data_IF_341270901769
#
_entry.id   IF_341270901769
#
_cell.length_a   1.000
_cell.length_b   1.000
_cell.length_c   1.000
_cell.angle_alpha   90.00
_cell.angle_beta   90.00
_cell.angle_gamma   90.00
#
_symmetry.space_group_name_H-M   'P 1'
#
loop_
_entity.id
_entity.type
_entity.pdbx_description
1 polymer ?
#
# COMPACT_ATOMS: atom_id res chain seq x y z
N UNK A 1 -0.27 -26.53 -8.66
CA UNK A 1 1.37 -26.07 -9.11
C UNK A 1 2.07 -27.95 -10.06
N UNK A 2 2.42 -27.13 -11.49
CA UNK A 2 2.92 -28.67 -12.24
C UNK A 2 4.18 -28.92 -11.25
N UNK A 3 4.78 -29.87 -11.22
CA UNK A 3 5.78 -30.52 -10.87
C UNK A 3 7.47 -29.22 -11.55
N UNK A 4 7.34 -28.99 -13.37
CA UNK A 4 7.80 -28.12 -14.02
C UNK A 4 7.70 -26.38 -13.39
N UNK A 5 6.76 -26.24 -12.63
CA UNK A 5 6.34 -25.10 -12.43
C UNK A 5 6.90 -24.66 -11.36
N UNK A 6 6.84 -25.76 -9.99
CA UNK A 6 8.08 -25.87 -8.74
C UNK A 6 9.58 -25.73 -9.23
N UNK A 7 9.79 -26.70 -9.84
CA UNK A 7 11.37 -26.29 -10.26
C UNK A 7 11.68 -25.02 -10.92
N UNK A 8 10.87 -24.50 -11.81
CA UNK A 8 11.27 -23.13 -12.52
C UNK A 8 11.44 -22.27 -11.45
N UNK A 9 9.71 -22.26 -10.07
CA UNK A 9 9.83 -21.40 -9.49
C UNK A 9 11.42 -21.23 -8.35
N UNK A 10 11.90 -22.75 -7.87
CA UNK A 10 13.20 -22.84 -7.10
C UNK A 10 14.38 -22.44 -7.91
N UNK A 11 14.80 -22.59 -9.40
CA UNK A 11 15.33 -22.12 -10.11
C UNK A 11 15.89 -20.56 -10.11
N UNK A 12 14.55 -19.48 -10.33
CA UNK A 12 14.46 -18.63 -10.57
C UNK A 12 15.10 -17.97 -9.11
N UNK A 13 14.43 -18.10 -8.10
CA UNK A 13 14.60 -17.83 -6.43
C UNK A 13 16.09 -17.96 -6.41
N UNK A 14 16.68 -18.94 -6.97
CA UNK A 14 17.82 -19.06 -6.64
C UNK A 14 18.99 -18.51 -7.40
N UNK A 15 18.77 -18.05 -8.66
CA UNK A 15 19.22 -17.55 -9.58
C UNK A 15 19.44 -16.58 -9.46
N UNK A 16 18.49 -15.71 -8.90
CA UNK A 16 18.12 -14.45 -8.42
C UNK A 16 18.73 -14.00 -7.05
N UNK A 17 18.73 -14.55 -6.08
CA UNK A 17 19.30 -13.85 -4.76
C UNK A 17 20.66 -14.75 -4.85
N UNK A 18 21.15 -15.98 -5.50
CA UNK A 18 22.80 -16.15 -5.62
C UNK A 18 23.46 -15.06 -6.90
N UNK A 19 22.83 -14.35 -7.20
CA UNK A 19 23.81 -13.67 -7.88
C UNK A 19 23.33 -11.65 -8.08
N UNK A 20 22.39 -11.62 -7.29
CA UNK A 20 22.07 -10.58 -6.81
C UNK A 20 21.78 -10.06 -5.08
N UNK A 21 21.91 -10.94 -4.44
CA UNK A 21 22.05 -10.86 -2.98
C UNK A 21 20.83 -11.01 -2.34
N UNK A 22 20.54 -10.70 -1.20
CA UNK A 22 19.64 -9.84 -0.65
C UNK A 22 19.76 -8.31 -0.80
N UNK A 23 18.86 -7.26 -1.30
CA UNK A 23 18.71 -5.66 -1.26
C UNK A 23 18.70 -5.23 -0.37
N UNK A 24 19.03 -4.18 -0.12
CA UNK A 24 18.51 -3.48 1.27
C UNK A 24 18.05 -1.94 0.90
N UNK A 25 16.98 -1.52 1.73
CA UNK A 25 16.53 -0.17 1.61
C UNK A 25 16.61 0.14 2.95
N UNK A 26 16.83 1.93 2.85
CA UNK A 26 16.66 2.88 4.33
C UNK A 26 15.81 2.21 5.38
N UNK A 27 14.90 1.58 4.72
CA UNK A 27 13.69 1.25 5.81
C UNK A 27 14.44 -0.41 6.21
N UNK A 28 14.61 -1.08 5.29
CA UNK A 28 15.22 -2.39 6.15
C UNK A 28 15.99 -2.62 7.31
N UNK A 29 16.77 -1.54 7.35
CA UNK A 29 17.58 -1.20 9.00
C UNK A 29 16.58 -1.38 10.16
N UNK A 30 15.52 -0.88 9.99
CA UNK A 30 14.77 -0.47 10.97
C UNK A 30 13.73 -1.52 11.22
N UNK A 31 13.39 -2.48 9.91
CA UNK A 31 13.08 -3.78 10.22
C UNK A 31 13.95 -4.89 10.97
N UNK A 32 15.16 -5.18 10.78
CA UNK A 32 16.28 -5.75 10.99
C UNK A 32 16.16 -5.51 12.69
N UNK A 33 16.16 -4.34 13.30
CA UNK A 33 16.84 -3.79 14.01
C UNK A 33 15.39 -3.91 15.61
N UNK A 34 14.01 -4.18 14.88
CA UNK A 34 12.99 -4.23 15.26
C UNK A 34 12.58 -2.89 16.28
N UNK A 35 12.59 -1.64 15.08
CA UNK A 35 12.07 -0.51 15.55
C UNK A 35 10.54 -0.12 16.21
N UNK A 36 10.03 -0.06 17.26
CA UNK A 36 9.00 -0.01 17.87
C UNK A 36 7.82 0.68 16.61
N UNK A 37 8.43 1.56 15.79
CA UNK A 37 7.64 2.08 14.26
C UNK A 37 7.05 0.99 13.45
N UNK A 38 7.64 0.07 13.53
CA UNK A 38 7.45 -1.56 13.05
C UNK A 38 6.16 -2.78 13.36
N UNK A 39 5.32 -3.18 12.60
CA UNK A 39 4.41 -4.15 13.06
C UNK A 39 5.12 -5.31 13.09
N UNK A 40 4.61 -6.42 14.26
CA UNK A 40 5.49 -7.39 14.39
C UNK A 40 5.88 -8.43 13.86
N UNK A 41 5.27 -8.81 12.77
CA UNK A 41 5.07 -10.11 12.62
C UNK A 41 6.45 -10.27 11.21
N UNK A 42 6.61 -9.18 10.82
CA UNK A 42 7.89 -9.33 9.51
C UNK A 42 9.14 -8.93 10.40
N UNK A 43 9.77 -8.17 11.44
CA UNK A 43 10.94 -8.12 12.42
C UNK A 43 10.79 -10.06 13.26
N UNK A 44 9.83 -10.62 13.03
CA UNK A 44 9.57 -11.74 14.49
C UNK A 44 9.90 -12.95 12.75
N UNK A 45 9.78 -12.47 11.46
CA UNK A 45 10.26 -13.54 10.47
C UNK A 45 11.93 -13.34 10.77
N UNK A 46 12.23 -12.23 10.76
CA UNK A 46 13.79 -11.79 10.42
C UNK A 46 14.57 -12.84 11.68
N UNK A 47 13.89 -12.27 12.77
CA UNK A 47 14.77 -13.12 13.68
C UNK A 47 14.30 -14.80 13.95
N UNK A 48 13.20 -15.24 13.42
CA UNK A 48 13.38 -16.67 12.87
C UNK A 48 14.44 -17.14 12.38
N UNK A 49 14.30 -16.59 10.82
CA UNK A 49 15.52 -16.91 10.38
C UNK A 49 17.24 -16.77 10.51
N UNK A 50 16.93 -15.23 11.39
CA UNK A 50 18.38 -15.02 12.05
C UNK A 50 18.84 -16.91 13.13
N UNK A 51 18.02 -16.98 13.72
CA UNK A 51 17.61 -17.86 14.73
C UNK A 51 18.55 -19.53 13.97
N UNK A 52 17.72 -19.84 12.97
CA UNK A 52 18.01 -20.98 12.31
C UNK A 52 19.40 -20.91 11.04
N UNK A 53 19.43 -19.58 10.48
CA UNK A 53 20.67 -19.44 9.47
C UNK A 53 21.53 -18.59 9.79
N UNK A 54 21.57 -18.04 10.91
CA UNK A 54 23.29 -17.34 11.41
C UNK A 54 23.05 -16.56 10.34
N UNK A 55 24.34 -16.57 10.29
CA UNK A 55 25.13 -15.12 8.96
C UNK A 55 24.41 -14.97 7.41
N UNK A 56 24.20 -16.62 7.08
CA UNK A 56 23.67 -16.61 5.74
C UNK A 56 22.16 -15.82 5.78
N UNK A 57 21.03 -15.96 7.46
CA UNK A 57 19.68 -15.74 7.76
C UNK A 57 18.98 -14.24 6.34
N UNK A 58 19.43 -13.27 5.99
CA UNK A 58 18.94 -12.44 4.96
C UNK A 58 18.90 -13.16 3.58
N UNK A 59 20.08 -13.78 3.41
CA UNK A 59 20.27 -13.99 2.14
C UNK A 59 19.00 -15.38 1.59
N UNK A 60 19.05 -16.44 2.67
CA UNK A 60 17.73 -17.19 2.95
C UNK A 60 16.75 -16.81 3.12
N UNK A 61 15.93 -15.74 3.78
CA UNK A 61 15.18 -15.21 3.92
C UNK A 61 14.80 -14.47 2.42
N UNK A 62 15.24 -13.89 1.50
CA UNK A 62 15.32 -13.14 0.53
C UNK A 62 14.92 -14.15 -0.65
N UNK A 63 15.80 -15.19 -0.42
CA UNK A 63 15.59 -16.54 -1.58
C UNK A 63 13.67 -17.35 -1.39
N UNK A 64 13.26 -17.06 0.10
CA UNK A 64 11.80 -17.39 0.49
C UNK A 64 10.85 -16.27 0.41
N UNK A 65 11.49 -14.95 0.09
CA UNK A 65 10.54 -14.01 -0.29
C UNK A 65 10.10 -14.16 -2.05
N UNK A 66 11.31 -14.27 -2.58
CA UNK A 66 11.13 -14.33 -4.01
C UNK A 66 10.51 -15.82 -4.27
N UNK A 67 10.91 -17.11 -3.46
CA UNK A 67 10.06 -18.02 -3.71
C UNK A 67 8.25 -18.09 -3.76
N UNK A 68 8.18 -17.56 -3.01
CA UNK A 68 6.73 -17.57 -2.18
C UNK A 68 6.00 -16.44 -3.20
N UNK A 69 6.71 -15.63 -3.60
CA UNK A 69 5.93 -14.48 -4.53
C UNK A 69 5.90 -15.26 -6.39
N UNK A 70 6.61 -15.94 -6.25
CA UNK A 70 6.44 -16.66 -7.60
C UNK A 70 5.39 -17.90 -7.60
N UNK A 71 5.66 -18.70 -6.60
CA UNK A 71 4.39 -19.28 -6.32
C UNK A 71 2.75 -18.70 -6.14
N UNK A 72 2.81 -17.72 -5.17
CA UNK A 72 1.61 -17.35 -4.97
C UNK A 72 0.77 -16.09 -6.80
N UNK A 73 2.57 -15.85 -7.91
CA UNK A 73 1.70 -15.10 -8.91
C UNK A 73 1.54 -16.51 -9.59
N UNK A 74 2.11 -17.55 -9.96
CA UNK A 74 1.86 -19.12 -10.22
C UNK A 74 0.32 -19.26 -10.30
N UNK A 75 -0.17 -19.48 -8.60
CA UNK A 75 -1.36 -20.16 -7.91
C UNK A 75 -2.37 -18.89 -8.61
N UNK A 76 -1.91 -17.82 -8.57
CA UNK A 76 -3.48 -16.37 -8.87
C UNK A 76 -2.93 -16.61 -10.66
N UNK A 77 -2.39 -16.99 -11.30
CA UNK A 77 -2.76 -17.17 -12.96
C UNK A 77 -3.27 -18.34 -12.95
N UNK A 78 -3.05 -19.31 -12.59
CA UNK A 78 -4.19 -20.09 -12.45
C UNK A 78 -5.45 -20.19 -12.17
N UNK A 79 -5.62 -19.37 -11.38
CA UNK A 79 -7.01 -19.16 -10.75
C UNK A 79 -7.79 -17.68 -11.53
N UNK A 80 -6.96 -16.58 -12.24
CA UNK A 80 -7.99 -15.94 -12.96
C UNK A 80 -8.11 -17.07 -14.41
N UNK A 81 -7.64 -17.75 -14.68
CA UNK A 81 -7.77 -18.45 -16.04
C UNK A 81 -9.12 -19.25 -15.54
N UNK A 82 -9.03 -19.62 -14.81
CA UNK A 82 -10.35 -20.71 -14.35
C UNK A 82 -12.05 -19.44 -14.14
N UNK A 83 -11.11 -18.37 -13.28
CA UNK A 83 -12.38 -17.15 -13.11
C UNK A 83 -13.10 -16.89 -14.36
N UNK A 84 -12.52 -16.42 -15.53
CA UNK A 84 -12.58 -16.10 -16.86
C UNK A 84 -12.76 -16.41 -18.09
N UNK A 85 -12.65 -18.25 -17.58
CA UNK A 85 -13.11 -19.22 -18.53
C UNK A 85 -11.99 -19.08 -19.53
N UNK A 86 -10.60 -19.48 -19.42
CA UNK A 86 -9.37 -19.29 -20.04
C UNK A 86 -8.92 -20.48 -20.41
N UNK A 87 -7.97 -21.14 -21.37
CA UNK A 87 -7.25 -21.92 -21.34
C UNK A 87 -6.09 -21.61 -20.50
N UNK A 88 -5.52 -22.57 -20.01
CA UNK A 88 -4.44 -22.83 -18.78
C UNK A 88 -2.90 -22.11 -19.69
N UNK A 89 -2.57 -21.75 -21.06
CA UNK A 89 -1.57 -21.34 -21.40
C UNK A 89 -1.51 -20.10 -21.27
N UNK A 90 -3.07 -19.59 -21.42
CA UNK A 90 -2.76 -18.01 -20.99
C UNK A 90 -2.52 -17.54 -20.03
N UNK A 91 -2.09 -18.68 -18.78
CA UNK A 91 -1.45 -18.12 -17.75
C UNK A 91 -0.26 -17.96 -17.45
N UNK A 92 0.74 -17.91 -18.39
CA UNK A 92 2.09 -17.39 -18.93
C UNK A 92 2.09 -15.46 -18.96
N UNK A 93 0.68 -15.12 -19.57
CA UNK A 93 1.01 -13.54 -19.60
C UNK A 93 0.55 -13.43 -18.28
N UNK A 94 -0.18 -13.51 -17.32
CA UNK A 94 -0.95 -13.18 -15.89
C UNK A 94 0.78 -13.08 -15.30
N UNK A 95 1.01 -14.57 -15.16
CA UNK A 95 2.56 -14.59 -13.96
C UNK A 95 3.44 -13.85 -14.94
N UNK A 96 4.01 -12.80 -16.28
CA UNK A 96 4.87 -11.62 -16.70
C UNK A 96 4.48 -10.45 -15.70
N UNK A 97 2.96 -10.13 -16.31
CA UNK A 97 2.76 -8.85 -15.17
C UNK A 97 2.43 -9.08 -13.62
N UNK A 98 3.19 -9.83 -12.81
CA UNK A 98 2.31 -10.73 -11.38
C UNK A 98 4.48 -10.43 -11.09
N UNK A 99 5.04 -10.79 -11.88
CA UNK A 99 6.83 -10.98 -11.51
C UNK A 99 7.35 -9.65 -12.03
N UNK A 100 6.49 -8.78 -12.55
CA UNK A 100 7.45 -7.67 -13.29
C UNK A 100 8.18 -6.93 -11.92
N UNK A 101 7.45 -7.16 -10.86
CA UNK A 101 8.16 -6.03 -9.42
C UNK A 101 9.52 -6.85 -9.30
N UNK A 102 9.93 -8.28 -9.54
CA UNK A 102 11.16 -9.08 -8.73
C UNK A 102 12.34 -8.77 -10.03
N UNK A 103 12.02 -8.56 -10.77
CA UNK A 103 13.05 -7.90 -11.63
C UNK A 103 14.41 -7.18 -11.24
N UNK A 104 15.50 -7.60 -11.66
CA UNK A 104 17.13 -6.77 -11.27
C UNK A 104 16.36 -5.39 -11.38
N UNK A 105 15.37 -4.43 -11.80
CA UNK A 105 16.07 -2.89 -11.74
C UNK A 105 14.85 -2.62 -10.22
N UNK A 106 13.76 -3.25 -10.09
CA UNK A 106 13.32 -3.05 -8.68
C UNK A 106 13.28 -3.92 -7.46
N UNK A 107 13.53 -5.26 -7.84
CA UNK A 107 14.21 -5.73 -6.77
C UNK A 107 13.30 -6.16 -5.68
N UNK A 108 12.18 -5.90 -5.71
CA UNK A 108 11.11 -6.29 -4.11
C UNK A 108 11.32 -7.45 -3.47
N UNK A 109 11.26 -8.03 -4.70
CA UNK A 109 11.25 -9.89 -4.42
C UNK A 109 12.50 -9.91 -3.05
N UNK A 110 13.43 -9.91 -3.63
CA UNK A 110 14.83 -9.74 -2.23
C UNK A 110 15.15 -9.02 -1.40
N UNK A 111 14.23 -7.63 -1.83
CA UNK A 111 14.73 -6.65 -0.88
C UNK A 111 14.22 -7.16 0.64
N UNK A 112 15.00 -7.03 1.79
CA UNK A 112 14.29 -6.86 2.77
C UNK A 112 13.19 -6.31 3.91
N UNK A 113 12.26 -6.42 3.23
CA UNK A 113 11.25 -5.36 3.23
C UNK A 113 10.06 -6.12 2.72
N UNK A 114 8.77 -5.88 4.29
CA UNK A 114 7.54 -6.27 4.04
C UNK A 114 7.12 -6.36 2.68
N UNK A 115 7.17 -5.96 1.32
CA UNK A 115 6.60 -6.08 0.26
C UNK A 115 6.25 -7.10 -0.31
N UNK A 116 7.06 -8.44 -0.03
CA UNK A 116 6.62 -9.82 -0.72
C UNK A 116 5.75 -10.53 0.13
N UNK A 117 5.50 -10.66 1.26
CA UNK A 117 4.79 -11.04 2.09
C UNK A 117 3.74 -10.54 2.29
N UNK A 118 3.49 -9.03 1.73
CA UNK A 118 2.11 -8.44 1.86
C UNK A 118 1.63 -8.54 0.59
N UNK A 119 2.33 -8.76 -0.50
CA UNK A 119 1.67 -9.74 -2.34
C UNK A 119 1.21 -10.51 -1.79
N UNK A 120 1.68 -11.42 -1.14
CA UNK A 120 1.00 -12.79 -0.91
C UNK A 120 -0.35 -12.82 0.02
N UNK A 121 -0.10 -12.12 0.75
CA UNK A 121 -1.50 -12.04 1.61
C UNK A 121 -2.45 -11.27 0.55
N UNK A 122 -2.16 -10.37 -0.01
CA UNK A 122 -3.26 -9.47 -0.82
C UNK A 122 -3.85 -10.65 -2.20
N UNK A 123 -2.93 -11.42 -3.03
CA UNK A 123 -3.30 -12.79 -3.71
C UNK A 123 -4.31 -13.56 -2.73
N UNK A 124 -3.90 -13.94 -1.11
CA UNK A 124 -4.57 -15.02 -1.10
C UNK A 124 -5.94 -14.40 -0.44
N UNK A 125 -5.96 -13.17 -0.36
CA UNK A 125 -7.51 -12.49 -0.19
C UNK A 125 -8.28 -12.44 -1.31
N UNK A 126 -7.78 -12.27 -2.18
CA UNK A 126 -8.33 -12.60 -3.56
C UNK A 126 -8.94 -13.38 -3.97
N UNK A 127 -8.33 -14.58 -4.13
CA UNK A 127 -8.49 -15.80 -4.08
C UNK A 127 -10.01 -16.05 -2.99
N UNK A 128 -9.69 -16.12 -2.00
CA UNK A 128 -10.42 -16.46 -0.91
C UNK A 128 -11.50 -15.82 -0.64
N UNK A 129 -11.88 -14.53 -1.13
CA UNK A 129 -12.95 -13.61 -1.05
C UNK A 129 -13.74 -14.22 -1.79
N UNK A 130 -13.38 -13.97 -3.65
CA UNK A 130 -13.95 -14.77 -4.78
C UNK A 130 -14.77 -16.62 -4.33
N UNK A 131 -13.91 -17.11 -3.05
CA UNK A 131 -14.34 -18.41 -2.79
C UNK A 131 -15.35 -18.68 -2.00
N UNK A 132 -15.43 -17.38 -1.23
CA UNK A 132 -15.93 -17.57 0.20
C UNK A 132 -17.55 -16.77 -0.47
N UNK A 133 -17.55 -16.05 -1.46
CA UNK A 133 -18.62 -15.51 -2.68
C UNK A 133 -19.12 -16.67 -3.17
N UNK A 134 -18.65 -17.63 -3.36
CA UNK A 134 -19.19 -18.27 -4.53
C UNK A 134 -19.66 -19.79 -3.58
N UNK A 135 -18.71 -20.14 -2.71
CA UNK A 135 -19.19 -21.25 -2.04
C UNK A 135 -19.40 -21.46 -1.07
N UNK A 136 -19.75 -19.94 -0.30
CA UNK A 136 -20.27 -19.91 1.10
C UNK A 136 -19.95 -20.97 2.62
N UNK A 137 -18.99 -21.20 2.52
CA UNK A 137 -18.19 -22.43 3.48
C UNK A 137 -17.24 -21.52 4.20
N UNK A 138 -17.73 -21.89 5.65
CA UNK A 138 -17.19 -21.32 7.11
C UNK A 138 -15.30 -21.15 7.02
N UNK A 139 -14.99 -22.18 5.99
CA UNK A 139 -13.53 -22.13 5.73
C UNK A 139 -12.91 -21.01 5.76
N UNK A 140 -13.32 -20.32 4.44
CA UNK A 140 -13.00 -18.77 3.65
C UNK A 140 -13.18 -17.70 4.60
N UNK A 141 -14.37 -17.92 5.87
CA UNK A 141 -13.94 -16.69 7.14
C UNK A 141 -12.58 -16.84 7.54
N UNK A 142 -12.19 -18.46 8.40
CA UNK A 142 -10.66 -18.74 8.66
C UNK A 142 -9.76 -17.72 7.78
N UNK A 143 -9.72 -18.34 6.75
CA UNK A 143 -8.36 -17.76 5.95
C UNK A 143 -8.70 -16.60 5.64
N UNK A 144 -9.65 -16.26 5.86
CA UNK A 144 -9.40 -14.37 5.20
C UNK A 144 -9.33 -13.53 6.62
N UNK A 145 -9.93 -13.89 7.53
CA UNK A 145 -9.63 -13.57 9.06
C UNK A 145 -8.09 -13.53 9.46
N UNK A 146 -7.18 -15.07 9.10
CA UNK A 146 -6.15 -15.14 9.62
C UNK A 146 -5.22 -14.26 8.50
N UNK A 147 -5.61 -14.03 7.22
CA UNK A 147 -4.61 -13.51 6.21
C UNK A 147 -4.70 -12.23 6.33
N UNK A 148 -5.67 -11.46 6.54
CA UNK A 148 -6.40 -10.62 6.72
C UNK A 148 -5.15 -9.40 7.74
N UNK A 149 -5.77 -10.72 9.33
CA UNK A 149 -4.81 -10.20 10.30
C UNK A 149 -3.07 -10.17 10.35
N UNK A 150 -2.81 -11.39 9.44
CA UNK A 150 -0.85 -11.48 8.98
C UNK A 150 -0.79 -10.02 8.32
N UNK A 151 -1.48 -9.97 6.61
CA UNK A 151 -1.18 -8.44 6.44
C UNK A 151 -1.11 -7.27 7.36
N UNK A 152 -2.09 -7.14 8.49
CA UNK A 152 -2.07 -5.94 9.21
C UNK A 152 -0.85 -5.77 10.07
N UNK A 153 -0.32 -7.01 10.48
CA UNK A 153 0.82 -7.05 11.66
C UNK A 153 2.10 -7.09 10.93
N UNK A 154 2.31 -7.21 9.13
CA UNK A 154 3.32 -6.65 8.21
C UNK A 154 3.38 -5.90 7.94
N UNK A 155 2.45 -5.21 7.97
CA UNK A 155 2.22 -3.53 7.34
C UNK A 155 1.05 -3.12 7.72
N UNK A 156 0.85 -1.56 7.88
CA UNK A 156 0.35 -0.97 8.61
C UNK A 156 -0.43 -0.49 7.34
N UNK A 157 0.00 -0.06 6.32
CA UNK A 157 -0.62 0.23 4.94
C UNK A 157 -1.64 -1.02 4.27
N UNK A 158 -1.78 -2.11 4.79
CA UNK A 158 -2.65 -3.12 4.32
C UNK A 158 -4.22 -2.79 5.05
N UNK A 159 -4.42 -1.78 5.88
CA UNK A 159 -5.31 -1.22 6.29
C UNK A 159 -6.58 -0.77 5.09
N UNK A 160 -5.97 -0.79 3.83
CA UNK A 160 -6.83 -0.23 3.25
C UNK A 160 -7.82 -1.95 2.30
N UNK A 161 -7.12 -3.49 3.19
CA UNK A 161 -7.92 -4.48 2.65
C UNK A 161 -9.05 -4.37 3.69
N UNK A 162 -9.18 -4.01 4.96
CA UNK A 162 -9.99 -3.33 5.80
C UNK A 162 -11.15 -2.49 5.09
N UNK A 163 -10.74 -1.51 4.66
CA UNK A 163 -12.10 -0.38 4.21
C UNK A 163 -12.14 -1.09 3.06
N UNK A 164 -11.83 -2.08 2.15
CA UNK A 164 -12.29 -2.46 1.10
C UNK A 164 -13.45 -3.46 1.41
N UNK A 165 -13.59 -4.07 2.74
CA UNK A 165 -14.36 -5.17 3.42
C UNK A 165 -15.58 -4.65 3.41
N UNK A 166 -15.26 -3.37 4.28
CA UNK A 166 -16.06 -2.70 4.78
C UNK A 166 -17.49 -2.07 3.67
N UNK A 167 -16.50 -1.61 2.10
CA UNK A 167 -17.46 -1.14 1.29
C UNK A 167 -17.55 -2.55 0.60
N UNK A 168 -17.36 -3.50 0.53
CA UNK A 168 -18.30 -4.49 0.13
C UNK A 168 -19.07 -5.35 1.29
N UNK A 169 -18.91 -5.29 2.38
CA UNK A 169 -20.22 -5.44 3.68
C UNK A 169 -21.46 -4.73 3.29
N UNK A 170 -21.23 -3.33 2.69
CA UNK A 170 -22.39 -2.75 2.89
C UNK A 170 -23.31 -2.76 1.45
N UNK A 171 -22.11 -2.92 0.22
CA UNK A 171 -22.78 -3.56 -1.32
C UNK A 171 -23.55 -5.28 -1.10
N UNK A 172 -23.00 -5.67 -0.22
CA UNK A 172 -23.62 -7.15 0.10
C UNK A 172 -24.80 -6.69 0.33
N UNK A 173 -24.60 -5.75 2.10
CA UNK A 173 -26.24 -5.40 2.78
C UNK A 173 -27.27 -4.69 1.47
N UNK A 174 -27.06 -3.53 0.44
CA UNK A 174 -27.70 -3.37 -0.61
C UNK A 174 -28.44 -4.33 -1.23
N UNK A 175 -27.70 -5.00 -1.48
CA UNK A 175 -27.72 -6.79 -1.98
C UNK A 175 -28.82 -7.55 -1.36
N UNK A 176 -29.07 -7.36 -0.43
CA UNK A 176 -30.08 -8.22 0.78
C UNK A 176 -29.17 -9.85 0.90
N UNK A 177 -27.84 -9.45 0.90
CA UNK A 177 -27.10 -10.85 1.14
C UNK A 177 -26.77 -10.29 2.66
N UNK A 178 -27.81 -10.14 3.49
CA UNK A 178 -27.12 -9.84 5.21
C UNK A 178 -26.45 -11.15 6.24
N UNK A 179 -26.30 -12.14 5.76
CA UNK A 179 -25.33 -13.10 6.16
C UNK A 179 -24.01 -12.77 5.97
N UNK A 180 -23.77 -12.64 4.47
CA UNK A 180 -22.33 -12.68 3.59
C UNK A 180 -21.98 -11.38 3.81
N UNK A 181 -22.81 -10.34 4.12
CA UNK A 181 -22.53 -8.59 4.41
C UNK A 181 -21.63 -8.86 6.35
N UNK A 182 -22.76 -9.29 7.06
CA UNK A 182 -21.84 -9.09 8.59
C UNK A 182 -21.02 -10.34 8.84
N UNK A 183 -20.77 -11.05 7.73
CA UNK A 183 -19.20 -11.98 7.60
C UNK A 183 -18.37 -10.89 7.19
N UNK A 184 -18.16 -10.53 6.22
CA UNK A 184 -17.46 -9.88 5.48
C UNK A 184 -17.14 -7.95 6.94
N UNK A 185 -17.88 -7.90 7.48
CA UNK A 185 -17.94 -6.84 8.50
C UNK A 185 -16.92 -7.19 9.74
N UNK A 186 -17.57 -8.15 10.33
CA UNK A 186 -16.93 -9.08 11.31
C UNK A 186 -15.53 -9.69 11.06
N UNK A 187 -14.69 -10.16 9.60
CA UNK A 187 -13.77 -10.17 9.69
C UNK A 187 -13.13 -8.98 9.63
N UNK A 188 -13.57 -8.02 9.04
CA UNK A 188 -12.45 -6.83 9.06
C UNK A 188 -12.78 -6.25 10.80
N UNK A 189 -13.36 -6.37 11.35
CA UNK A 189 -13.54 -5.82 13.01
C UNK A 189 -12.50 -6.57 13.93
N UNK A 190 -12.73 -7.57 13.64
CA UNK A 190 -12.15 -9.02 14.78
C UNK A 190 -10.41 -8.92 14.29
N UNK A 191 -10.45 -8.52 12.71
CA UNK A 191 -8.48 -9.29 12.52
C UNK A 191 -8.19 -7.07 12.82
N UNK A 192 -9.07 -6.50 12.64
CA UNK A 192 -8.46 -5.06 13.23
C UNK A 192 -7.74 -4.96 14.62
N UNK A 193 -8.91 -5.83 15.84
CA UNK A 193 -9.23 -5.39 16.77
C UNK A 193 -7.69 -6.15 17.55
N UNK A 194 -7.61 -7.61 16.58
CA UNK A 194 -6.81 -8.45 17.35
C UNK A 194 -5.31 -7.92 16.87
N UNK A 195 -5.02 -7.53 15.66
CA UNK A 195 -4.13 -6.36 15.16
C UNK A 195 -3.42 -5.62 15.46
N UNK A 196 -4.20 -4.94 16.44
CA UNK A 196 -4.27 -3.74 17.09
C UNK A 196 -3.74 -4.18 18.54
N UNK A 197 -4.54 -4.91 18.96
CA UNK A 197 -3.60 -5.99 20.32
C UNK A 197 -2.33 -6.08 19.92
N UNK A 198 -1.88 -7.29 18.84
CA UNK A 198 -1.05 -7.72 18.77
C UNK A 198 0.10 -6.71 18.96
N UNK A 199 0.28 -5.30 17.95
CA UNK A 199 0.94 -4.61 17.98
C UNK A 199 1.30 -4.25 19.56
N UNK A 200 0.33 -3.79 19.93
CA UNK A 200 0.48 -3.17 21.36
C UNK A 200 0.95 -3.70 22.79
N UNK A 201 0.75 -5.80 22.47
CA UNK A 201 1.03 -6.42 23.11
C UNK A 201 3.00 -6.64 22.49
N UNK A 202 3.18 -6.72 21.42
CA UNK A 202 4.76 -7.01 20.92
C UNK A 202 5.15 -5.61 21.51
N UNK A 203 4.83 -4.42 21.41
CA UNK A 203 5.80 -3.36 21.93
C UNK A 203 5.72 -3.60 23.53
N UNK A 204 4.46 -3.94 24.08
CA UNK A 204 4.87 -3.70 25.26
C UNK A 204 5.98 -4.75 26.06
N UNK A 205 6.22 -6.07 25.35
CA UNK A 205 7.16 -7.25 25.41
C UNK A 205 8.55 -6.87 25.47
N UNK A 206 8.95 -5.94 24.25
CA UNK A 206 10.27 -5.80 23.88
C UNK A 206 10.71 -4.09 24.27
N UNK A 207 9.74 -2.92 24.42
CA UNK A 207 9.88 -1.88 24.62
C UNK A 207 9.25 -1.68 26.10
N UNK A 208 8.72 -2.02 26.99
CA UNK A 208 8.03 -1.65 28.21
C UNK A 208 7.08 -0.38 27.88
N UNK A 209 6.43 -0.88 26.95
CA UNK A 209 5.49 0.56 26.15
C UNK A 209 3.76 -0.53 25.59
N UNK A 210 2.78 -0.49 26.41
CA UNK A 210 1.65 -0.76 25.89
C UNK A 210 1.15 0.05 25.01
N UNK A 211 1.62 0.51 23.52
CA UNK A 211 1.22 2.00 22.75
C UNK A 211 1.48 0.64 21.36
N UNK A 212 0.97 1.95 20.57
CA UNK A 212 0.57 1.86 19.03
C UNK A 212 1.69 3.09 18.80
N UNK A 213 3.25 3.13 17.81
CA UNK A 213 3.65 4.03 17.52
C UNK A 213 3.10 4.06 15.85
N UNK A 214 2.40 5.15 16.07
CA UNK A 214 1.79 5.06 14.42
C UNK A 214 2.41 5.95 13.32
N UNK A 215 3.32 6.96 13.76
CA UNK A 215 3.92 8.52 12.89
C UNK A 215 2.47 8.64 11.95
N UNK A 216 1.55 8.38 12.41
CA UNK A 216 -0.01 8.87 10.97
C UNK A 216 0.50 10.54 11.43
N UNK A 217 0.49 11.43 12.37
CA UNK A 217 0.72 12.71 11.95
C UNK A 217 1.78 13.00 11.06
N UNK A 218 3.00 12.58 11.12
CA UNK A 218 4.38 12.80 10.50
C UNK A 218 3.72 12.41 8.87
N UNK A 219 3.73 11.44 8.68
CA UNK A 219 2.72 10.95 7.27
C UNK A 219 1.50 12.11 6.87
N UNK A 220 0.83 12.27 7.73
CA UNK A 220 -0.42 13.16 7.15
C UNK A 220 0.10 14.83 6.84
N UNK A 221 1.22 15.49 7.51
CA UNK A 221 1.42 16.76 7.46
C UNK A 221 2.32 16.77 6.59
N UNK A 222 2.93 15.75 5.73
CA UNK A 222 4.03 16.42 4.94
C UNK A 222 3.61 16.64 3.21
N UNK A 223 2.53 15.97 2.71
CA UNK A 223 1.91 16.82 1.56
C UNK A 223 0.89 17.92 1.84
N UNK A 224 0.39 18.04 3.03
CA UNK A 224 -0.43 18.91 3.18
C UNK A 224 1.28 20.67 2.99
N UNK A 225 1.99 20.28 4.19
CA UNK A 225 2.76 21.30 4.33
C UNK A 225 4.01 21.82 2.58
N UNK A 226 3.95 20.59 2.05
CA UNK A 226 4.62 21.14 0.77
C UNK A 226 3.83 21.26 -0.04
N UNK A 227 2.24 21.55 -0.67
CA UNK A 227 1.94 22.39 -1.33
C UNK A 227 1.08 23.84 -0.22
N UNK A 228 1.20 24.08 1.12
CA UNK A 228 0.51 25.25 1.16
C UNK A 228 1.35 26.59 1.03
N UNK A 229 0.60 27.64 0.86
CA UNK A 229 1.97 29.13 0.31
C UNK A 229 2.22 29.63 1.75
N UNK A 230 2.70 30.62 1.32
CA UNK A 230 3.20 31.43 2.67
C UNK A 230 1.99 32.74 2.78
N UNK A 231 1.60 32.84 1.49
CA UNK A 231 0.62 33.82 2.26
C UNK A 231 -0.97 33.36 2.81
N UNK A 232 -1.07 31.91 2.93
CA UNK A 232 -2.01 30.92 3.37
C UNK A 232 -1.42 31.04 4.41
N UNK A 233 -0.01 30.46 4.94
CA UNK A 233 0.48 30.21 6.22
C UNK A 233 -0.19 31.45 7.37
N UNK A 234 0.02 32.74 6.50
CA UNK A 234 -0.40 34.11 7.01
C UNK A 234 -2.03 34.12 7.19
N UNK A 235 -3.00 33.67 7.18
CA UNK A 235 -4.12 33.28 7.24
C UNK A 235 -4.45 32.76 8.46
N UNK A 236 -3.79 31.61 9.10
CA UNK A 236 -3.67 31.00 10.24
C UNK A 236 -4.14 31.92 11.32
N UNK A 237 -5.57 31.49 12.16
CA UNK A 237 -5.82 32.19 13.09
C UNK A 237 -4.87 31.70 14.64
N UNK A 238 -4.38 30.58 14.96
CA UNK A 238 -4.17 30.19 15.99
C UNK A 238 -2.25 30.56 15.24
N UNK A 239 -1.60 31.54 16.44
CA UNK A 239 -0.47 32.26 16.25
C UNK A 239 0.62 31.13 16.46
N UNK A 240 0.62 30.13 17.93
CA UNK A 240 1.37 29.23 17.61
C UNK A 240 1.51 28.56 16.68
N UNK A 241 0.03 27.58 16.10
CA UNK A 241 0.37 26.93 15.19
C UNK A 241 0.89 27.91 13.81
N UNK A 242 0.61 28.62 13.81
CA UNK A 242 1.52 29.52 12.77
C UNK A 242 2.74 29.86 12.36
N UNK A 243 3.03 30.17 13.62
CA UNK A 243 4.50 29.62 13.90
C UNK A 243 5.47 29.01 13.45
N UNK A 244 5.31 27.65 13.95
CA UNK A 244 5.49 26.15 13.68
C UNK A 244 5.83 26.08 12.53
N UNK A 245 4.13 26.23 11.72
CA UNK A 245 3.90 25.82 10.21
C UNK A 245 4.82 26.77 10.03
N UNK A 246 4.64 27.97 9.80
CA UNK A 246 5.66 28.92 8.91
C UNK A 246 7.36 28.63 9.15
N UNK A 247 7.89 28.53 10.42
CA UNK A 247 9.37 27.34 10.86
C UNK A 247 9.33 26.19 9.84
N UNK A 248 8.91 25.21 10.15
CA UNK A 248 8.41 23.92 9.25
C UNK A 248 8.16 24.49 7.82
N UNK A 249 7.93 25.45 6.89
CA UNK A 249 7.81 25.88 5.78
C UNK A 249 9.14 26.35 5.46
N UNK A 250 9.42 27.36 5.85
CA UNK A 250 10.92 28.24 5.88
C UNK A 250 11.71 26.72 5.28
N UNK A 251 12.04 26.02 6.74
CA UNK A 251 13.22 24.94 6.75
C UNK A 251 13.42 24.42 5.79
N UNK A 252 12.07 23.71 5.48
CA UNK A 252 11.54 23.08 3.53
C UNK A 252 12.12 23.71 2.75
N UNK A 253 11.73 25.28 2.30
CA UNK A 253 11.92 26.16 1.11
C UNK A 253 13.41 26.01 1.42
N UNK A 254 14.25 26.50 2.14
CA UNK A 254 15.93 26.89 2.47
C UNK A 254 16.45 25.78 2.08
N UNK A 255 16.24 24.26 2.30
CA UNK A 255 17.07 23.00 1.90
C UNK A 255 16.73 22.39 0.53
N UNK A 256 15.53 22.62 0.34
CA UNK A 256 14.56 22.37 -1.12
C UNK A 256 15.56 22.54 -2.44
N UNK A 257 16.23 21.83 -3.16
CA UNK A 257 17.58 21.85 -4.27
C UNK A 257 16.93 22.52 -5.53
N UNK A 258 15.54 22.40 -5.27
CA UNK A 258 14.98 22.82 -6.70
C UNK A 258 14.15 24.72 -6.37
N UNK A 259 14.40 24.99 -4.99
CA UNK A 259 14.30 26.12 -5.05
C UNK A 259 14.77 27.30 -5.30
N UNK A 260 15.96 27.25 -5.40
CA UNK A 260 17.64 27.67 -5.91
C UNK A 260 17.19 27.75 -7.46
N UNK A 261 16.77 26.77 -8.06
CA UNK A 261 17.05 26.36 -9.68
C UNK A 261 15.35 27.61 -10.09
N UNK A 262 14.64 27.67 -9.13
CA UNK A 262 13.51 28.62 -9.75
C UNK A 262 13.94 30.15 -9.76
N UNK A 263 14.65 30.77 -9.24
CA UNK A 263 15.64 31.82 -9.30
C UNK A 263 16.54 32.33 -10.44
N UNK A 264 17.14 30.91 -11.55
CA UNK A 264 17.76 31.55 -12.61
C UNK A 264 16.87 31.26 -13.63
N UNK A 265 16.22 31.07 -13.99
CA UNK A 265 15.05 30.90 -14.99
C UNK A 265 15.14 30.35 -16.34
N UNK A 266 15.51 28.83 -16.30
CA UNK A 266 15.74 27.95 -18.00
C UNK A 266 14.48 26.42 -18.10
N UNK A 267 14.24 25.76 -16.33
CA UNK A 267 13.93 24.97 -16.68
C UNK A 267 12.28 24.77 -16.15
N UNK A 268 11.27 24.50 -16.66
CA UNK A 268 9.68 24.63 -15.97
C UNK A 268 10.29 23.35 -15.25
N UNK A 269 9.46 23.74 -13.72
CA UNK A 269 9.65 23.07 -12.79
C UNK A 269 8.85 21.30 -13.05
N UNK A 270 10.34 20.40 -12.60
CA UNK A 270 9.02 19.19 -12.87
C UNK A 270 7.61 19.47 -11.94
N UNK A 271 7.13 18.49 -12.63
CA UNK A 271 5.51 18.27 -12.26
C UNK A 271 5.49 18.31 -10.50
N UNK A 272 4.21 19.01 -9.78
CA UNK A 272 4.62 19.49 -8.85
C UNK A 272 4.74 18.30 -7.96
N UNK A 273 4.29 16.98 -8.11
CA UNK A 273 4.23 15.67 -7.47
C UNK A 273 5.25 14.84 -7.63
N UNK A 274 6.43 15.14 -8.83
CA UNK A 274 7.68 14.34 -8.83
C UNK A 274 8.36 15.07 -8.02
N UNK A 275 8.45 16.31 -8.04
CA UNK A 275 9.02 17.13 -6.63
C UNK A 275 9.04 16.15 -5.31
N UNK A 276 7.23 16.63 -5.39
CA UNK A 276 7.08 15.99 -3.96
C UNK A 276 7.62 14.59 -3.57
N UNK A 277 7.50 13.63 -4.04
CA UNK A 277 8.42 11.95 -3.63
C UNK A 277 9.71 12.26 -3.77
N UNK A 278 11.21 13.31 -4.63
CA UNK A 278 12.28 13.25 -4.28
C UNK A 278 12.13 14.14 -2.91
N UNK A 279 11.31 14.91 -2.73
CA UNK A 279 11.58 15.72 -1.19
C UNK A 279 10.79 15.14 0.05
N UNK A 280 10.10 14.02 0.19
CA UNK A 280 9.53 13.81 1.09
C UNK A 280 10.32 13.80 2.35
N UNK A 281 11.63 12.95 2.55
CA UNK A 281 12.39 12.21 3.32
C UNK A 281 12.90 13.52 3.81
N UNK A 282 13.21 14.36 2.93
CA UNK A 282 13.92 15.95 3.30
C UNK A 282 12.77 16.47 4.24
N UNK A 283 11.84 16.49 3.81
CA UNK A 283 10.38 17.27 4.58
C UNK A 283 10.61 16.81 6.18
N UNK A 284 10.63 15.46 6.32
CA UNK A 284 10.59 14.99 7.18
C UNK A 284 11.87 15.27 8.49
N UNK A 285 12.71 14.58 8.01
CA UNK A 285 14.01 14.67 8.53
C UNK A 285 14.74 16.09 8.49
N UNK A 286 14.36 17.31 8.05
CA UNK A 286 15.45 18.36 7.90
C UNK A 286 14.03 19.98 8.19
N UNK A 287 12.82 19.67 7.98
CA UNK A 287 11.61 20.43 8.34
C UNK A 287 11.06 20.02 9.22
N UNK A 288 10.11 19.20 9.50
CA UNK A 288 9.30 18.68 10.52
C UNK A 288 9.57 18.33 11.81
N UNK A 289 10.56 17.25 11.60
CA UNK A 289 11.08 16.43 13.21
C UNK A 289 12.09 17.36 14.10
N UNK A 290 12.62 18.40 13.15
CA UNK A 290 13.35 19.25 14.14
C UNK A 290 12.41 19.94 14.78
N UNK A 291 11.41 20.93 14.22
CA UNK A 291 10.92 21.64 14.59
C UNK A 291 9.76 21.50 15.56
N UNK A 292 9.05 20.48 15.47
CA UNK A 292 8.26 19.56 16.52
C UNK A 292 8.95 19.10 17.83
N UNK A 293 10.35 18.47 17.29
CA UNK A 293 11.36 18.72 18.82
C UNK A 293 11.47 19.52 19.36
N UNK A 294 11.99 21.01 18.69
CA UNK A 294 12.17 21.97 19.44
C UNK A 294 11.40 22.30 20.08
N UNK A 295 9.89 22.83 19.44
CA UNK A 295 8.61 23.17 20.38
C UNK A 295 8.07 22.28 21.01
N UNK A 296 8.45 21.11 21.62
CA UNK A 296 7.69 20.18 22.15
C UNK A 296 8.80 19.35 22.48
N UNK A 297 10.00 19.43 23.44
CA UNK A 297 11.22 18.40 23.54
C UNK A 297 10.25 17.64 24.73
N UNK A 298 9.51 17.82 25.53
CA UNK A 298 9.42 16.94 27.12
C UNK A 298 7.83 15.73 26.57
N UNK A 299 7.22 16.54 25.24
CA UNK A 299 6.32 15.19 24.97
C UNK A 299 6.80 13.73 24.64
N UNK A 300 6.02 13.27 24.42
CA UNK A 300 6.13 11.63 24.27
C UNK A 300 6.02 11.74 22.59
N UNK A 301 6.62 10.42 21.57
CA UNK A 301 6.82 10.60 20.50
C UNK A 301 5.02 10.25 20.34
N UNK A 302 4.27 9.81 20.71
CA UNK A 302 3.12 9.82 20.30
C UNK A 302 2.27 10.97 20.28
N UNK A 303 2.59 11.78 21.39
CA UNK A 303 1.96 13.12 21.65
C UNK A 303 2.23 14.00 20.77
N UNK A 304 4.04 13.95 20.21
CA UNK A 304 4.08 15.04 19.31
C UNK A 304 3.05 14.33 18.08
N UNK A 305 2.99 13.34 17.37
CA UNK A 305 2.06 12.80 16.45
C UNK A 305 0.99 13.19 16.89
N UNK A 306 0.46 13.61 17.61
CA UNK A 306 -1.08 13.87 18.01
C UNK A 306 -1.08 15.61 17.69
N UNK A 307 0.00 16.33 17.88
CA UNK A 307 0.01 17.28 17.32
C UNK A 307 0.49 18.01 16.07
N UNK A 308 1.24 16.80 15.55
CA UNK A 308 0.93 16.41 13.57
C UNK A 308 -0.25 16.51 13.68
N UNK A 309 -0.97 15.93 13.62
CA UNK A 309 -2.21 15.38 13.20
C UNK A 309 -3.06 16.78 13.22
N UNK A 310 -3.18 17.79 14.61
CA UNK A 310 -3.91 18.90 14.39
C UNK A 310 -3.06 19.95 13.62
N UNK A 311 -2.04 19.79 13.56
CA UNK A 311 -1.05 21.07 12.55
C UNK A 311 -1.58 20.64 11.23
N UNK A 312 -1.53 19.58 10.66
CA UNK A 312 -2.08 18.96 9.02
C UNK A 312 -3.40 19.24 9.11
N UNK A 313 -4.15 19.20 10.16
CA UNK A 313 -5.79 19.36 9.85
C UNK A 313 -6.05 20.83 9.53
N UNK A 314 -5.30 21.78 10.23
CA UNK A 314 -5.16 23.08 10.26
C UNK A 314 -4.45 23.61 8.97
N UNK A 315 -3.27 23.09 8.21
CA UNK A 315 -2.92 23.26 7.33
C UNK A 315 -4.02 23.29 6.07
N UNK A 316 -4.38 22.01 6.05
CA UNK A 316 -5.27 21.36 4.89
C UNK A 316 -6.57 22.48 5.36
N UNK A 317 -7.37 22.74 6.10
CA UNK A 317 -8.34 23.85 6.52
C UNK A 317 -8.23 24.73 5.77
N UNK A 318 -7.09 25.36 6.44
CA UNK A 318 -6.42 26.70 5.28
C UNK A 318 -6.21 26.80 4.29
N UNK A 319 -5.76 25.74 3.15
CA UNK A 319 -5.27 25.23 2.11
C UNK A 319 -6.75 25.13 1.30
N UNK A 320 -7.22 24.29 1.93
CA UNK A 320 -8.84 24.46 1.05
C UNK A 320 -9.63 25.51 0.50
N UNK A 321 -9.67 26.47 1.99
CA UNK A 321 -10.17 27.45 1.99
C UNK A 321 -9.68 28.88 1.13
N UNK A 322 -8.04 28.73 1.37
CA UNK A 322 -7.31 29.66 0.11
C UNK A 322 -7.25 28.98 -1.42
N UNK A 323 -7.00 28.51 -0.93
CA UNK A 323 -6.11 27.40 -2.66
C UNK A 323 -6.77 26.59 -3.06
N UNK A 324 -8.21 26.26 -3.02
CA UNK A 324 -8.92 24.75 -3.49
C UNK A 324 -8.37 24.15 -4.12
N UNK A 325 -8.45 24.90 -5.94
CA UNK A 325 -8.07 24.11 -7.03
C UNK A 325 -6.47 23.37 -6.34
N UNK A 326 -5.51 24.27 -6.48
CA UNK A 326 -4.56 23.96 -6.18
C UNK A 326 -4.27 22.48 -5.28
N UNK A 327 -5.09 22.79 -4.21
CA UNK A 327 -5.37 21.44 -3.11
C UNK A 327 -5.73 20.54 -3.86
N UNK A 328 -7.01 20.82 -4.57
CA UNK A 328 -7.39 19.25 -5.16
C UNK A 328 -6.48 19.05 -6.87
N UNK A 329 -6.23 19.81 -7.13
CA UNK A 329 -4.82 19.19 -7.96
C UNK A 329 -4.05 18.31 -7.52
N UNK A 330 -3.30 19.03 -6.30
CA UNK A 330 -1.93 17.90 -6.51
C UNK A 330 -2.43 16.92 -5.63
N UNK A 331 -3.70 16.70 -4.75
CA UNK A 331 -4.51 15.03 -4.59
C UNK A 331 -4.68 14.26 -5.79
N UNK A 332 -5.34 14.94 -6.63
CA UNK A 332 -5.53 14.34 -8.04
C UNK A 332 -4.49 13.45 -8.80
N UNK A 333 -3.31 14.79 -8.58
CA UNK A 333 -2.16 14.53 -9.26
C UNK A 333 -1.58 13.27 -8.66
N UNK A 334 -1.41 12.91 -7.50
CA UNK A 334 -0.54 12.33 -6.81
C UNK A 334 -1.35 10.94 -6.87
N UNK A 335 -2.97 10.77 -6.89
CA UNK A 335 -3.39 9.39 -7.39
C UNK A 335 -3.66 9.35 -8.04
N UNK A 336 -3.19 9.45 -9.28
CA UNK A 336 -3.49 9.56 -10.57
C UNK A 336 -1.89 8.85 -10.97
N UNK A 337 -0.66 9.50 -10.44
CA UNK A 337 0.60 8.59 -10.82
C UNK A 337 0.75 7.86 -9.89
N UNK A 338 0.36 8.05 -8.80
CA UNK A 338 0.75 6.73 -7.55
C UNK A 338 0.17 5.21 -8.33
N UNK A 339 -1.19 5.48 -8.64
CA UNK A 339 -1.98 4.12 -8.89
C UNK A 339 -2.17 3.58 -10.43
N UNK A 340 -2.07 4.69 -11.05
CA UNK A 340 -2.27 4.20 -12.43
C UNK A 340 -1.15 4.65 -13.61
N UNK A 341 0.33 5.17 -13.11
CA UNK A 341 1.55 5.70 -14.34
C UNK A 341 0.94 6.28 -15.20
N UNK A 342 -0.29 7.03 -15.10
CA UNK A 342 -0.60 7.99 -16.12
C UNK A 342 -2.22 7.53 -16.47
N UNK A 343 -2.88 8.98 -17.01
CA UNK A 343 -4.10 9.36 -17.47
C UNK A 343 -5.11 8.04 -18.01
N UNK A 344 -4.08 6.80 -19.12
CA UNK A 344 -4.74 6.35 -20.08
C UNK A 344 -4.89 5.25 -18.90
N UNK A 345 -4.41 4.60 -17.91
CA UNK A 345 -4.82 3.41 -17.03
C UNK A 345 -5.67 3.77 -16.39
N UNK A 346 -5.74 5.11 -15.84
CA UNK A 346 -6.86 5.81 -14.78
C UNK A 346 -8.16 5.49 -15.67
N UNK A 347 -8.49 5.81 -16.75
CA UNK A 347 -9.34 6.06 -17.12
C UNK A 347 -10.19 4.23 -17.38
N UNK A 348 -9.24 3.49 -17.86
CA UNK A 348 -9.04 2.05 -18.06
C UNK A 348 -9.53 1.34 -16.52
N UNK A 349 -9.22 1.54 -15.95
CA UNK A 349 -9.41 1.41 -14.07
C UNK A 349 -10.62 1.99 -13.73
N UNK A 350 -10.99 2.98 -13.94
CA UNK A 350 -12.52 3.55 -13.76
C UNK A 350 -13.39 2.92 -14.51
N UNK A 351 -13.37 2.48 -15.77
CA UNK A 351 -14.33 1.78 -16.81
C UNK A 351 -14.20 0.11 -16.15
N UNK A 352 -13.17 -0.35 -15.50
CA UNK A 352 -13.41 -1.86 -15.10
C UNK A 352 -14.16 -1.33 -13.75
N UNK A 353 -14.15 -0.68 -13.14
CA UNK A 353 -14.96 -0.40 -12.08
C UNK A 353 -16.43 0.11 -12.46
N UNK A 354 -16.61 0.55 -13.15
CA UNK A 354 -17.97 1.07 -13.34
C UNK A 354 -18.80 -0.26 -13.74
N UNK A 355 -17.96 -0.94 -15.28
CA UNK A 355 -18.40 -1.47 -16.21
C UNK A 355 -18.55 -2.90 -14.68
N UNK A 356 -17.90 -3.21 -13.78
CA UNK A 356 -18.46 -4.30 -13.01
C UNK A 356 -19.32 -4.03 -12.49
N UNK A 357 -19.22 -2.97 -11.90
CA UNK A 357 -20.53 -2.41 -10.64
C UNK A 357 -21.73 -2.60 -11.54
N UNK A 358 -21.70 -2.27 -12.65
CA UNK A 358 -23.29 -2.47 -13.16
C UNK A 358 -23.91 -3.62 -13.60
N UNK A 359 -22.62 -4.64 -14.10
CA UNK A 359 -23.13 -5.86 -14.47
C UNK A 359 -23.40 -6.89 -13.26
N UNK A 360 -22.43 -6.46 -12.08
CA UNK A 360 -22.73 -7.31 -10.91
C UNK A 360 -24.28 -6.89 -10.37
N UNK A 361 -24.48 -5.75 -10.31
CA UNK A 361 -26.35 -5.58 -10.16
C UNK A 361 -26.70 -6.25 -11.26
N UNK A 362 -26.60 -6.18 -12.06
CA UNK A 362 -27.73 -6.97 -13.16
C UNK A 362 -27.55 -8.59 -13.16
N UNK A 363 -26.21 -9.13 -13.03
CA UNK A 363 -26.33 -10.45 -13.37
C UNK A 363 -25.99 -11.35 -11.94
N UNK A 364 -25.37 -10.29 -11.03
CA UNK A 364 -24.53 -10.96 -9.57
C UNK A 364 -23.90 -12.24 -9.95
N UNK A 365 -22.50 -12.37 -11.30
CA UNK A 365 -22.01 -13.10 -10.98
C UNK A 365 -20.69 -12.98 -10.65
N UNK A 366 -20.39 -14.58 -10.38
CA UNK A 366 -19.17 -14.23 -9.14
C UNK A 366 -17.42 -14.01 -10.14
N UNK A 367 -17.72 -13.93 -11.18
CA UNK A 367 -16.45 -13.13 -12.30
C UNK A 367 -16.79 -11.80 -11.83
N UNK A 368 -18.03 -11.30 -11.79
CA UNK A 368 -18.09 -9.83 -11.76
C UNK A 368 -18.08 -9.63 -10.18
N UNK A 369 -18.23 -9.88 -9.41
CA UNK A 369 -18.41 -9.80 -7.97
C UNK A 369 -16.63 -9.47 -7.32
N UNK A 370 -15.93 -10.57 -8.17
CA UNK A 370 -14.13 -10.37 -8.34
C UNK A 370 -13.49 -9.77 -8.89
N UNK A 371 -14.53 -9.14 -9.70
CA UNK A 371 -13.65 -7.98 -10.77
C UNK A 371 -13.92 -7.18 -10.05
N UNK A 372 -15.48 -6.59 -9.67
CA UNK A 372 -15.85 -5.60 -8.69
C UNK A 372 -14.83 -5.35 -7.15
N UNK A 373 -14.31 -6.07 -6.45
CA UNK A 373 -13.96 -6.59 -5.08
C UNK A 373 -12.16 -6.18 -5.60
N UNK A 374 -11.80 -6.50 -6.68
CA UNK A 374 -10.54 -6.26 -7.09
C UNK A 374 -10.11 -4.93 -7.61
N UNK A 375 -10.99 -4.37 -8.39
CA UNK A 375 -11.25 -2.99 -9.09
C UNK A 375 -11.43 -1.94 -7.72
N UNK A 376 -12.30 -2.23 -6.97
CA UNK A 376 -12.77 -1.50 -5.69
C UNK A 376 -11.29 -1.04 -4.60
N UNK A 377 -10.68 -2.42 -4.31
CA UNK A 377 -9.98 -2.70 -3.41
C UNK A 377 -8.41 -1.76 -3.74
N UNK A 378 -8.19 -1.46 -5.22
CA UNK A 378 -7.28 -1.11 -5.93
C UNK A 378 -7.43 0.59 -5.56
N UNK A 379 -8.90 0.64 -5.78
CA UNK A 379 -8.89 2.49 -5.80
C UNK A 379 -8.67 2.89 -3.72
N UNK A 380 -9.20 1.77 -2.80
CA UNK A 380 -9.20 2.35 -1.75
C UNK A 380 -7.50 2.53 -1.66
N UNK A 381 -6.68 1.48 -2.14
CA UNK A 381 -5.18 1.15 -1.52
C UNK A 381 -4.76 2.80 -2.37
N UNK A 382 -4.93 3.84 -3.06
CA UNK A 382 -4.74 4.43 -3.81
C UNK A 382 -4.91 5.38 -2.80
N UNK A 383 -5.90 5.71 -3.21
CA UNK A 383 -6.83 7.09 -2.03
C UNK A 383 -6.32 6.96 -0.96
N UNK A 384 -5.95 5.52 0.06
CA UNK A 384 -5.50 5.81 1.48
C UNK A 384 -3.77 6.20 0.71
N UNK A 385 -3.47 5.53 0.39
CA UNK A 385 -1.87 5.93 0.05
C UNK A 385 -1.46 7.20 -0.22
N UNK A 386 -2.22 7.76 -1.30
CA UNK A 386 -2.08 9.05 -1.73
C UNK A 386 -2.58 10.27 -0.71
N UNK A 387 -3.08 10.25 0.42
CA UNK A 387 -3.21 10.79 1.07
C UNK A 387 -1.70 10.89 2.37
N UNK A 388 -1.32 10.01 2.05
CA UNK A 388 -0.06 10.08 3.14
C UNK A 388 1.36 9.90 2.52
N UNK A 389 1.61 9.11 0.97
CA UNK A 389 2.52 8.41 0.94
C UNK A 389 2.95 9.25 -0.38
N UNK A 390 4.33 9.58 -0.74
CA UNK A 390 4.47 9.73 -2.19
C UNK A 390 4.16 8.95 -3.32
N UNK A 391 4.18 9.38 -4.70
CA UNK A 391 4.25 8.75 -6.03
C UNK A 391 5.44 7.30 -5.96
N UNK A 392 5.51 6.00 -4.91
CA UNK A 392 5.94 4.96 -5.27
C UNK A 392 5.21 4.29 -5.67
N UNK A 393 5.50 3.37 -6.75
CA UNK A 393 5.01 2.38 -7.55
C UNK A 393 4.84 1.24 -6.41
N UNK A 394 6.00 0.80 -5.25
CA UNK A 394 6.10 0.04 -4.21
C UNK A 394 4.59 -0.15 -3.52
N UNK A 395 4.25 1.18 -3.71
CA UNK A 395 2.45 0.87 -2.66
C UNK A 395 1.60 0.96 -3.27
N UNK A 396 1.55 0.58 -4.37
CA UNK A 396 0.14 0.43 -5.52
C UNK A 396 0.04 -0.88 -5.98
N UNK A 397 1.65 -1.26 -6.15
CA UNK A 397 1.68 -2.97 -7.21
C UNK A 397 1.13 -3.70 -6.49
N UNK A 398 0.70 -4.16 -5.90
CA UNK A 398 -0.05 -5.19 -4.70
C UNK A 398 -1.17 -5.87 -5.60
N UNK A 399 -2.02 -4.43 -5.85
CA UNK A 399 -3.47 -4.42 -6.33
C UNK A 399 -3.18 -3.88 -7.59
N UNK A 400 -2.39 -3.03 -8.18
CA UNK A 400 -2.44 -2.65 -9.66
C UNK A 400 -2.27 -4.11 -10.53
N UNK A 401 -1.06 -4.66 -10.17
CA UNK A 401 -1.03 -6.07 -11.39
C UNK A 401 -1.36 -6.90 -11.39
N UNK A 402 -2.72 -7.07 -10.18
CA UNK A 402 -3.45 -8.06 -10.18
C UNK A 402 -5.07 -7.45 -11.45
N UNK A 403 -5.19 -6.35 -11.28
CA UNK A 403 -5.75 -5.49 -12.09
C UNK A 403 -5.71 -5.51 -13.25
N UNK A 404 -4.20 -5.56 -13.49
CA UNK A 404 -3.45 -5.31 -15.12
C UNK A 404 -3.69 -6.95 -15.58
N UNK A 405 -3.46 -7.85 -14.54
CA UNK A 405 -3.65 -9.20 -14.99
C UNK A 405 -5.32 -9.76 -15.55
N UNK A 406 -5.84 -9.23 -14.70
CA UNK A 406 -7.39 -9.28 -15.18
C UNK A 406 -7.81 -8.41 -16.12
N UNK A 407 -7.66 -7.35 -16.47
CA UNK A 407 -7.51 -6.97 -17.90
C UNK A 407 -7.63 -6.99 -19.04
N UNK A 408 -6.12 -7.94 -19.21
CA UNK A 408 -5.85 -8.33 -20.35
C UNK A 408 -6.46 -10.11 -20.51
N UNK A 409 -6.45 -10.54 -19.03
CA UNK A 409 -7.89 -11.45 -19.22
C UNK A 409 -9.24 -11.75 -20.00
N UNK A 410 -9.61 -10.26 -19.61
CA UNK A 410 -11.12 -9.68 -20.31
C UNK A 410 -10.40 -9.17 -22.02
N UNK A 411 -9.53 -8.78 -21.93
CA UNK A 411 -8.96 -8.87 -23.47
C UNK A 411 -9.44 -10.11 -24.49
N UNK A 412 -8.36 -11.00 -23.78
CA UNK A 412 -8.02 -12.40 -24.57
C UNK A 412 -9.54 -13.29 -24.82
N UNK A 413 -10.49 -12.69 -23.42
CA UNK A 413 -11.48 -13.54 -23.41
C UNK A 413 -12.49 -12.44 -24.95
N UNK A 414 -12.76 -11.17 -25.13
CA UNK A 414 -13.23 -10.50 -25.78
C UNK A 414 -12.80 -10.90 -27.59
N UNK A 415 -11.35 -11.11 -27.59
CA UNK A 415 -10.96 -11.90 -29.00
C UNK A 415 -11.31 -12.86 -29.49
N UNK A 416 -11.68 -14.49 -28.24
CA UNK A 416 -12.23 -15.49 -27.98
C UNK A 416 -13.60 -15.39 -28.75
N UNK A 417 -14.14 -14.69 -28.22
CA UNK A 417 -15.72 -14.42 -28.62
C UNK A 417 -16.37 -13.79 -29.68
N UNK A 418 -15.28 -12.84 -30.26
CA UNK A 418 -15.57 -12.37 -31.45
C UNK A 418 -15.35 -13.11 -32.71
N UNK A 419 -14.27 -14.46 -32.71
CA UNK A 419 -14.04 -15.56 -33.55
C UNK A 419 -15.09 -16.87 -33.92
#
# INVERSE_FOLDING_TARGET
MRINDFIFTIFISFFLVFFLGANFNPDSISYINDDKIRPPAYPLIINFFDYIFEKNSLNILAFFQVFFWLCASIYFSVFLCKVLNLELYNRYIFIFFLILPINPIHQYGNTILTESFSYICCIGIFINIYNFYKYQNKKYFFYLFFILLLALTLRHQMIFLNFSFLIFSLILLILKKVKKSFILFFVSFLSLVFATFLNKSSNFFKHHQFEENKRIGLQLIILPLFNISQESILKINNLEQRKIIAEMKEKYDIINPFSKVNKENTIPPPSNINHFASSYNIIISYSVLPVINNYYPNLSENQRDEKLINLSKTILKTSFKNEPLKTVKIYLDNIIKLGFSGFIWFFICCFILYYSLIKFFKSKSNTMFFTLFLSTTHFVNIFIVSLVEPVLFRYSFYTNLALCALFFGFCIRAIKTAK
#
